data_IF_319113655549
#
_entry.id   IF_319113655549
#
_cell.length_a   1.000
_cell.length_b   1.000
_cell.length_c   1.000
_cell.angle_alpha   90.00
_cell.angle_beta   90.00
_cell.angle_gamma   90.00
#
_symmetry.space_group_name_H-M   'P 1'
#
loop_
_entity.id
_entity.type
_entity.pdbx_description
1 polymer ?
#
# COMPACT_ATOMS: atom_id res chain seq x y z
N UNK A 1 -21.52 10.55 -3.83
CA UNK A 1 -20.94 9.82 -2.68
C UNK A 1 -21.80 8.55 -2.58
N UNK A 2 -21.35 7.51 -3.03
CA UNK A 2 -22.58 6.02 -2.90
C UNK A 2 -21.94 5.44 -1.30
N UNK A 3 -23.48 4.97 -0.68
CA UNK A 3 -23.27 4.37 0.67
C UNK A 3 -23.63 3.46 0.74
N UNK A 4 -23.41 2.35 1.70
CA UNK A 4 -23.47 0.67 1.41
C UNK A 4 -23.51 0.54 3.22
N UNK A 5 -24.21 -0.26 3.86
CA UNK A 5 -24.36 -0.68 4.94
C UNK A 5 -23.61 -1.92 4.93
N UNK A 6 -22.09 -2.07 6.05
CA UNK A 6 -21.41 -2.69 5.91
C UNK A 6 -20.27 -2.88 6.95
N UNK A 7 -21.25 -3.70 8.39
CA UNK A 7 -21.56 -3.65 9.55
C UNK A 7 -19.80 -4.45 9.88
N UNK A 8 -19.46 -5.22 9.23
CA UNK A 8 -18.06 -5.88 9.17
C UNK A 8 -16.93 -5.55 8.06
N UNK A 9 -15.59 -5.70 8.59
CA UNK A 9 -14.90 -5.20 7.00
C UNK A 9 -15.20 -5.95 6.07
N UNK A 10 -14.82 -4.93 5.19
CA UNK A 10 -15.12 -5.37 3.94
C UNK A 10 -13.93 -5.52 2.68
N UNK A 11 -13.76 -6.16 1.56
CA UNK A 11 -12.78 -6.07 0.85
C UNK A 11 -12.81 -5.08 -0.18
N UNK A 12 -12.07 -4.31 -0.16
CA UNK A 12 -12.29 -3.04 -1.04
C UNK A 12 -11.13 -3.73 -2.67
N UNK A 13 -11.82 -3.46 -3.69
CA UNK A 13 -11.14 -4.44 -4.67
C UNK A 13 -11.11 -2.48 -5.75
N UNK A 14 -9.98 -2.27 -6.43
CA UNK A 14 -9.79 -1.26 -7.21
C UNK A 14 -8.68 -1.37 -8.10
N UNK A 15 -9.28 -1.54 -9.43
CA UNK A 15 -8.81 -1.22 -10.82
C UNK A 15 -9.17 0.27 -11.58
N UNK A 16 -8.03 0.85 -11.15
CA UNK A 16 -8.54 2.39 -11.59
C UNK A 16 -7.25 2.33 -12.65
N UNK A 17 -6.79 3.31 -13.61
CA UNK A 17 -5.55 3.44 -14.42
C UNK A 17 -4.55 4.20 -13.73
N UNK A 18 -5.16 5.72 -13.07
CA UNK A 18 -4.59 6.67 -12.35
C UNK A 18 -5.17 7.57 -11.54
N UNK A 19 -4.99 7.81 -10.49
CA UNK A 19 -5.42 8.77 -9.29
C UNK A 19 -4.75 8.80 -8.05
N UNK A 20 -5.34 9.54 -7.38
CA UNK A 20 -4.95 9.56 -5.75
C UNK A 20 -6.01 9.00 -5.21
N UNK A 21 -5.70 8.07 -4.31
CA UNK A 21 -6.61 7.32 -3.90
C UNK A 21 -6.23 7.28 -2.22
N UNK A 22 -7.51 7.67 -1.80
CA UNK A 22 -7.89 7.77 0.04
C UNK A 22 -8.86 6.24 0.50
N UNK A 23 -7.85 5.71 1.57
CA UNK A 23 -9.04 4.62 2.64
C UNK A 23 -8.89 5.46 3.51
N UNK A 24 -9.91 5.33 4.17
CA UNK A 24 -10.16 5.95 5.56
C UNK A 24 -10.54 4.69 6.04
N UNK A 25 -9.70 4.00 7.35
CA UNK A 25 -10.66 2.62 7.81
C UNK A 25 -10.41 3.74 9.41
N UNK A 26 -11.79 2.76 9.86
CA UNK A 26 -12.14 3.62 11.37
C UNK A 26 -13.58 2.91 12.20
N UNK A 27 -13.44 2.78 13.36
CA UNK A 27 -14.55 2.06 13.96
C UNK A 27 -15.93 2.43 13.51
N UNK A 28 -16.49 1.87 12.28
CA UNK A 28 -18.07 2.15 11.63
C UNK A 28 -18.31 0.95 10.65
N UNK A 29 -20.00 1.09 10.62
CA UNK A 29 -20.55 0.26 10.01
C UNK A 29 -21.50 0.26 8.62
N UNK A 30 -20.40 1.75 7.96
CA UNK A 30 -20.56 1.56 6.86
C UNK A 30 -19.65 2.03 5.86
N UNK A 31 -19.37 1.91 4.96
CA UNK A 31 -19.00 1.95 4.01
C UNK A 31 -19.58 3.04 2.68
N UNK A 32 -18.24 4.54 2.71
CA UNK A 32 -18.69 5.40 1.88
C UNK A 32 -17.92 5.30 0.99
N UNK A 33 -18.14 5.73 -0.69
CA UNK A 33 -17.24 5.81 -1.61
C UNK A 33 -17.22 7.26 -2.35
N UNK A 34 -15.96 8.01 -2.56
CA UNK A 34 -16.68 9.36 -3.33
C UNK A 34 -15.58 9.15 -4.54
N UNK A 35 -15.99 9.14 -5.96
CA UNK A 35 -14.89 9.30 -7.28
C UNK A 35 -15.57 10.45 -7.81
N UNK A 36 -14.18 11.22 -7.49
CA UNK A 36 -14.24 12.59 -8.33
C UNK A 36 -13.07 12.55 -9.34
N UNK A 37 -13.21 13.40 -10.32
CA UNK A 37 -12.20 13.74 -11.62
C UNK A 37 -11.08 14.64 -10.68
N UNK A 38 -10.09 14.26 -10.88
CA UNK A 38 -8.89 15.14 -10.45
C UNK A 38 -8.47 16.45 -10.58
N UNK A 39 -9.10 16.68 -12.08
CA UNK A 39 -9.10 17.74 -12.43
C UNK A 39 -10.82 18.30 -13.14
N UNK A 40 -11.66 18.92 -12.90
CA UNK A 40 -13.04 18.97 -13.47
C UNK A 40 -12.35 19.99 -14.51
N UNK A 41 -11.77 20.42 -14.73
CA UNK A 41 -11.45 21.39 -15.89
C UNK A 41 -11.37 20.50 -17.45
N UNK A 42 -10.36 18.98 -16.98
CA UNK A 42 -10.05 18.18 -18.15
C UNK A 42 -11.46 16.94 -18.10
N UNK A 43 -11.86 17.02 -19.56
CA UNK A 43 -13.62 16.21 -19.53
C UNK A 43 -12.74 14.96 -20.00
N UNK A 44 -11.33 14.31 -19.60
CA UNK A 44 -11.10 13.06 -19.86
C UNK A 44 -11.05 12.69 -18.44
N UNK A 45 -11.01 13.54 -17.41
CA UNK A 45 -10.35 13.26 -15.58
C UNK A 45 -12.24 12.88 -15.04
N UNK A 46 -13.38 14.34 -15.78
CA UNK A 46 -14.89 13.99 -15.86
C UNK A 46 -15.08 12.74 -16.27
N UNK A 47 -14.75 12.39 -17.45
CA UNK A 47 -15.52 10.95 -18.01
C UNK A 47 -14.80 9.61 -17.52
N UNK A 48 -13.74 9.79 -16.64
CA UNK A 48 -13.16 8.96 -16.32
C UNK A 48 -14.00 8.87 -15.05
N UNK A 49 -14.55 9.65 -14.05
CA UNK A 49 -15.17 9.24 -12.87
C UNK A 49 -16.61 9.18 -13.51
N UNK A 50 -17.10 9.52 -14.60
CA UNK A 50 -18.69 9.80 -14.85
C UNK A 50 -18.89 7.70 -15.36
N UNK A 51 -17.79 7.22 -15.84
CA UNK A 51 -17.84 5.95 -16.15
C UNK A 51 -17.05 4.98 -15.18
N UNK A 52 -16.70 5.51 -14.01
CA UNK A 52 -16.27 4.69 -12.96
C UNK A 52 -17.30 4.06 -12.21
N UNK A 53 -17.45 2.85 -12.32
CA UNK A 53 -18.42 1.78 -11.43
C UNK A 53 -18.21 1.35 -10.21
N UNK A 54 -19.25 1.70 -9.13
CA UNK A 54 -18.94 1.52 -7.43
C UNK A 54 -20.14 0.26 -7.47
N UNK A 55 -19.49 -0.81 -6.58
CA UNK A 55 -20.79 -1.81 -6.31
C UNK A 55 -20.30 -2.52 -5.23
N UNK A 56 -21.09 -2.64 -4.31
CA UNK A 56 -21.00 -3.04 -3.11
C UNK A 56 -21.47 -4.46 -3.17
N UNK A 57 -21.36 -5.94 -3.39
CA UNK A 57 -22.13 -7.47 -3.26
C UNK A 57 -20.97 -8.30 -1.98
N UNK A 58 -22.05 -8.99 -1.40
CA UNK A 58 -21.14 -10.30 -0.48
C UNK A 58 -20.30 -9.38 0.34
N UNK A 59 -20.19 -7.89 0.77
CA UNK A 59 -19.09 -7.50 1.71
C UNK A 59 -17.57 -7.35 0.80
N UNK A 60 -17.86 -6.73 -0.43
CA UNK A 60 -17.11 -6.73 -1.60
C UNK A 60 -17.46 -5.66 -2.05
N UNK A 61 -16.43 -4.99 -1.72
CA UNK A 61 -16.64 -3.13 -2.90
C UNK A 61 -15.70 -3.70 -3.73
N UNK A 62 -16.54 -2.97 -4.87
CA UNK A 62 -15.63 -2.81 -6.38
C UNK A 62 -15.72 -1.45 -6.79
N UNK A 63 -14.48 -1.04 -7.49
CA UNK A 63 -14.63 0.40 -8.03
C UNK A 63 -13.86 0.34 -9.29
N UNK A 64 -14.18 0.11 -10.48
CA UNK A 64 -13.50 -0.45 -11.73
C UNK A 64 -13.62 1.22 -12.58
N UNK A 65 -12.67 1.85 -13.13
CA UNK A 65 -12.53 2.62 -14.05
C UNK A 65 -12.71 1.47 -15.21
N UNK A 66 -13.23 2.21 -16.23
CA UNK A 66 -13.54 1.50 -17.82
C UNK A 66 -12.16 0.92 -18.23
N UNK A 67 -11.82 0.13 -18.16
CA UNK A 67 -10.71 0.08 -19.48
C UNK A 67 -11.34 0.30 -21.17
N UNK A 68 -10.16 1.23 -21.15
CA UNK A 68 -10.29 1.88 -21.95
C UNK A 68 -10.22 1.04 -22.96
N UNK A 69 -11.41 1.06 -24.37
CA UNK A 69 -11.43 0.38 -25.47
C UNK A 69 -10.74 0.34 -26.12
N UNK A 70 -9.99 1.76 -26.66
CA UNK A 70 -8.99 2.17 -27.12
C UNK A 70 -8.11 2.42 -26.71
N UNK A 71 -6.94 1.82 -25.74
CA UNK A 71 -5.58 2.65 -25.27
C UNK A 71 -4.89 2.75 -26.23
N UNK A 72 -5.19 2.97 -27.53
CA UNK A 72 -4.36 3.41 -28.90
C UNK A 72 -4.75 5.32 -28.96
N UNK A 73 -5.76 5.52 -28.21
CA UNK A 73 -6.45 7.06 -28.84
C UNK A 73 -6.25 7.66 -27.14
N UNK A 74 -5.77 7.93 -26.41
CA UNK A 74 -5.40 8.42 -25.49
C UNK A 74 -4.96 8.26 -24.14
N UNK A 75 -4.77 9.10 -23.27
CA UNK A 75 -4.61 8.60 -21.77
C UNK A 75 -5.89 8.44 -21.17
N UNK A 76 -5.87 7.41 -20.26
CA UNK A 76 -6.72 7.58 -19.21
C UNK A 76 -7.32 8.30 -18.44
N UNK A 77 -8.26 8.88 -18.22
CA UNK A 77 -8.55 10.47 -16.94
C UNK A 77 -7.93 9.75 -16.38
N UNK A 78 -7.61 10.83 -14.66
CA UNK A 78 -6.99 10.73 -13.35
C UNK A 78 -8.27 10.54 -12.26
N UNK A 79 -8.33 10.09 -11.58
CA UNK A 79 -9.18 9.70 -10.46
C UNK A 79 -9.11 10.31 -9.18
N UNK A 80 -9.47 11.42 -8.80
CA UNK A 80 -10.04 11.52 -6.78
C UNK A 80 -10.28 10.27 -6.22
N UNK A 81 -9.91 9.36 -5.98
CA UNK A 81 -11.08 8.10 -4.61
C UNK A 81 -11.10 8.07 -3.64
N UNK A 82 -11.82 9.02 -2.55
CA UNK A 82 -11.92 8.39 -1.40
C UNK A 82 -12.78 7.66 -0.32
N UNK A 83 -12.62 6.26 -0.02
CA UNK A 83 -12.86 5.44 0.39
C UNK A 83 -13.08 4.85 1.70
N UNK A 84 -13.94 5.75 2.34
CA UNK A 84 -14.24 5.20 4.05
C UNK A 84 -14.70 3.44 4.48
N UNK A 85 -14.18 3.17 5.34
CA UNK A 85 -14.56 1.33 5.06
C UNK A 85 -14.36 1.00 7.13
N UNK A 86 -14.56 0.06 7.44
CA UNK A 86 -14.60 -0.66 8.63
C UNK A 86 -13.33 -0.48 8.65
N UNK A 87 -12.75 -0.54 10.17
CA UNK A 87 -10.93 -1.19 10.04
C UNK A 87 -11.05 -2.53 10.25
N UNK A 88 -9.70 -3.24 9.46
CA UNK A 88 -9.36 -4.53 9.58
C UNK A 88 -9.89 -4.68 8.00
N UNK A 89 -10.59 -3.79 7.40
CA UNK A 89 -10.60 -4.43 5.81
C UNK A 89 -9.76 -4.91 4.73
N UNK A 90 -9.64 -5.36 4.13
CA UNK A 90 -8.91 -5.60 3.16
C UNK A 90 -8.74 -4.67 1.94
N UNK A 91 -7.85 -4.23 1.45
CA UNK A 91 -7.40 -3.96 0.15
C UNK A 91 -6.99 -4.20 -0.78
N UNK A 92 -7.25 -4.69 -2.20
CA UNK A 92 -7.16 -5.07 -3.61
C UNK A 92 -6.94 -3.66 -4.36
N UNK A 93 -5.82 -3.01 -4.61
CA UNK A 93 -5.60 -2.30 -5.74
C UNK A 93 -4.78 -2.47 -6.69
N UNK A 94 -5.24 -1.98 -8.47
CA UNK A 94 -4.41 -2.26 -9.63
C UNK A 94 -4.72 -0.94 -10.29
N UNK A 95 -3.16 -0.74 -10.04
CA UNK A 95 -3.10 0.88 -11.11
C UNK A 95 -1.78 0.73 -11.86
N UNK A 96 -1.75 1.81 -12.94
CA UNK A 96 -0.97 2.54 -13.91
C UNK A 96 0.10 3.60 -12.79
N UNK A 97 -0.55 4.33 -12.62
CA UNK A 97 -0.24 5.83 -11.88
C UNK A 97 -0.44 6.42 -10.59
N UNK A 98 -0.68 5.73 -9.33
CA UNK A 98 -1.18 6.10 -8.70
C UNK A 98 -0.36 7.02 -7.04
N UNK A 99 -1.17 7.49 -6.03
CA UNK A 99 -0.84 7.78 -5.26
C UNK A 99 -1.79 7.49 -3.89
N UNK A 100 -1.37 6.23 -3.48
CA UNK A 100 -2.09 5.47 -2.35
C UNK A 100 -1.96 6.05 -0.77
N UNK A 101 -2.98 6.79 -0.32
CA UNK A 101 -2.58 7.04 1.02
C UNK A 101 -4.17 6.32 2.13
N UNK A 102 -3.55 5.64 3.34
CA UNK A 102 -4.28 5.11 4.41
C UNK A 102 -4.09 5.33 5.74
N UNK A 103 -4.81 5.77 6.62
CA UNK A 103 -5.31 6.67 7.76
C UNK A 103 -6.24 5.50 8.22
N UNK A 104 -5.55 4.62 9.55
CA UNK A 104 -6.54 3.96 10.36
C UNK A 104 -5.59 2.59 10.18
N UNK A 105 -6.79 1.28 10.72
CA UNK A 105 -5.78 0.33 10.41
C UNK A 105 -6.81 -0.44 9.64
N UNK A 106 -5.89 -0.79 8.66
CA UNK A 106 -6.11 -1.63 7.43
C UNK A 106 -6.06 -3.29 8.24
N UNK A 107 -6.38 -4.13 7.01
CA UNK A 107 -6.16 -5.65 7.16
C UNK A 107 -5.15 -5.69 5.82
N UNK A 108 -5.30 -7.05 5.47
CA UNK A 108 -4.55 -6.81 4.16
C UNK A 108 -4.22 -5.95 3.17
N UNK A 109 -3.20 -5.81 2.79
CA UNK A 109 -3.10 -4.63 1.51
C UNK A 109 -2.59 -5.23 0.42
N UNK A 110 -3.02 -5.43 -0.71
CA UNK A 110 -2.33 -5.89 -1.73
C UNK A 110 -2.32 -4.56 -2.83
N UNK A 111 -1.25 -4.16 -3.61
CA UNK A 111 -1.23 -3.37 -4.41
C UNK A 111 -0.18 -3.82 -5.70
N UNK A 112 -0.78 -3.86 -7.09
CA UNK A 112 -0.06 -4.02 -8.03
C UNK A 112 0.02 -2.53 -8.85
N UNK A 113 1.31 -1.75 -8.73
CA UNK A 113 1.22 -0.45 -9.84
C UNK A 113 2.75 -0.33 -10.84
N UNK A 114 2.39 0.26 -11.96
CA UNK A 114 3.79 0.36 -12.72
C UNK A 114 4.20 1.57 -11.89
N UNK A 115 3.81 2.76 -11.46
CA UNK A 115 3.95 4.06 -10.80
C UNK A 115 3.50 4.25 -9.65
N UNK A 116 3.72 4.28 -8.24
CA UNK A 116 2.64 4.75 -7.32
C UNK A 116 3.82 5.58 -5.71
N UNK A 117 3.26 6.30 -5.60
CA UNK A 117 3.49 6.49 -3.91
C UNK A 117 2.83 6.10 -3.27
N UNK A 118 2.97 5.11 -1.73
CA UNK A 118 2.39 4.17 -1.23
C UNK A 118 2.54 5.04 0.72
N UNK A 119 1.43 4.94 0.46
CA UNK A 119 1.77 5.82 2.64
C UNK A 119 0.19 4.71 3.42
N UNK A 120 1.17 3.95 4.27
CA UNK A 120 0.29 3.06 5.07
C UNK A 120 0.48 3.35 6.37
N UNK A 121 -0.91 3.77 7.27
CA UNK A 121 -0.49 3.99 8.54
C UNK A 121 -0.98 2.87 9.63
N UNK A 122 -1.40 1.87 9.60
CA UNK A 122 -1.36 0.55 10.02
C UNK A 122 -2.23 -0.24 9.64
N UNK A 123 -1.17 -1.10 9.36
CA UNK A 123 -1.87 -2.56 8.45
C UNK A 123 -1.18 -3.64 9.08
N UNK A 124 -2.01 -5.02 8.76
CA UNK A 124 -2.29 -6.32 8.91
C UNK A 124 -1.11 -7.06 8.32
N UNK A 125 -0.92 -6.63 7.27
CA UNK A 125 0.33 -7.55 6.02
C UNK A 125 -0.25 -6.56 4.65
N UNK A 126 1.44 -6.55 4.24
CA UNK A 126 0.92 -6.22 2.69
C UNK A 126 1.76 -7.04 1.80
N UNK A 127 1.46 -6.78 0.59
CA UNK A 127 2.26 -7.16 -0.76
C UNK A 127 1.53 -6.01 -1.46
N UNK A 128 2.88 -5.43 -2.19
CA UNK A 128 3.37 -4.49 -2.92
C UNK A 128 4.00 -5.06 -3.49
N UNK A 129 3.93 -4.32 -4.94
CA UNK A 129 4.61 -4.47 -6.54
C UNK A 129 4.57 -3.66 -7.04
N UNK A 130 5.53 -2.53 -7.55
CA UNK A 130 5.77 -1.44 -7.68
C UNK A 130 6.67 -1.57 -8.97
N UNK A 131 6.91 -0.67 -9.84
CA UNK A 131 7.89 -1.11 -11.14
C UNK A 131 8.91 0.65 -9.96
N UNK A 132 7.89 1.60 -10.04
CA UNK A 132 8.72 2.64 -9.33
C UNK A 132 8.05 3.19 -8.37
N UNK A 133 8.84 4.26 -7.22
CA UNK A 133 7.92 4.78 -6.50
C UNK A 133 8.65 4.46 -5.37
N UNK A 134 7.90 5.24 -4.01
CA UNK A 134 8.53 5.19 -2.47
C UNK A 134 7.27 4.73 -1.99
N UNK A 135 7.32 3.57 -0.96
CA UNK A 135 6.34 2.93 -0.20
C UNK A 135 7.14 3.27 1.35
N UNK A 136 5.84 3.98 1.92
CA UNK A 136 6.04 4.00 3.63
C UNK A 136 4.97 3.02 4.42
N UNK A 137 5.18 2.63 5.52
CA UNK A 137 4.30 1.85 6.01
C UNK A 137 4.91 1.62 7.23
N UNK A 138 3.70 3.04 8.31
CA UNK A 138 4.36 3.77 9.46
C UNK A 138 3.90 2.61 10.57
N UNK A 139 3.15 1.72 11.05
CA UNK A 139 2.93 0.29 11.38
C UNK A 139 2.50 -0.64 10.92
N UNK A 140 2.86 -2.23 11.24
CA UNK A 140 3.16 -3.11 10.26
C UNK A 140 2.99 -4.21 11.57
N UNK A 141 1.54 -5.09 11.44
CA UNK A 141 1.40 -5.55 12.87
C UNK A 141 1.71 -6.90 12.27
N UNK A 142 1.94 -7.12 11.27
CA UNK A 142 2.45 -8.98 10.47
C UNK A 142 2.82 -8.51 9.67
N UNK A 143 2.98 -9.79 8.49
CA UNK A 143 3.69 -9.85 7.54
C UNK A 143 3.53 -9.16 6.29
N UNK A 144 5.08 -8.90 5.54
CA UNK A 144 4.79 -8.09 4.70
C UNK A 144 6.28 -8.65 3.42
N UNK A 145 5.52 -8.17 1.83
CA UNK A 145 6.26 -8.53 0.88
C UNK A 145 6.07 -7.24 -0.10
N UNK A 146 7.18 -6.69 -0.15
CA UNK A 146 7.28 -5.15 -0.77
C UNK A 146 8.60 -5.28 -1.78
N UNK A 147 8.36 -4.93 -3.07
CA UNK A 147 9.35 -4.73 -4.19
C UNK A 147 8.62 -3.83 -4.82
N UNK A 148 9.70 -2.90 -5.00
CA UNK A 148 9.64 -2.19 -6.39
C UNK A 148 11.07 -2.43 -7.09
N UNK A 149 11.29 -1.88 -8.47
CA UNK A 149 12.31 -1.73 -8.95
C UNK A 149 13.19 -0.20 -8.74
N UNK A 150 12.23 0.48 -8.54
CA UNK A 150 12.73 1.93 -8.16
C UNK A 150 12.10 2.70 -7.26
N UNK A 151 12.33 2.70 -5.95
CA UNK A 151 12.15 3.68 -5.06
C UNK A 151 12.76 3.53 -3.17
N UNK A 152 13.00 4.11 -2.81
CA UNK A 152 12.79 3.81 -1.43
C UNK A 152 12.16 3.07 -0.32
N UNK A 153 12.21 2.11 0.28
CA UNK A 153 11.26 1.19 1.23
C UNK A 153 11.51 1.66 2.68
N UNK A 154 10.37 2.19 3.29
CA UNK A 154 10.22 2.42 4.51
C UNK A 154 9.19 1.79 5.55
N UNK A 155 9.57 0.69 6.59
CA UNK A 155 8.82 0.64 7.38
C UNK A 155 8.94 1.34 8.91
N UNK A 156 8.24 2.33 9.49
CA UNK A 156 8.42 2.72 10.89
C UNK A 156 8.74 2.11 11.78
N UNK A 157 7.74 0.98 11.77
CA UNK A 157 7.51 0.10 13.24
C UNK A 157 7.07 -1.04 12.56
N UNK A 158 7.48 -2.28 12.47
CA UNK A 158 7.38 -4.07 12.64
C UNK A 158 6.89 -4.52 13.52
N UNK A 159 6.02 -4.73 13.75
CA UNK A 159 6.25 -5.39 15.50
C UNK A 159 6.19 -7.55 15.20
N UNK A 160 6.05 -7.87 14.52
CA UNK A 160 6.19 -9.52 14.17
C UNK A 160 6.47 -9.95 13.14
N UNK A 161 6.17 -10.80 12.60
CA UNK A 161 5.98 -11.59 11.14
C UNK A 161 7.07 -11.78 10.18
N UNK A 162 6.96 -12.12 9.21
CA UNK A 162 8.13 -11.90 8.09
C UNK A 162 8.11 -10.45 6.81
N UNK A 163 9.07 -9.88 6.89
CA UNK A 163 9.18 -8.57 6.33
C UNK A 163 10.28 -9.13 5.09
N UNK A 164 9.72 -9.10 4.00
CA UNK A 164 10.42 -9.05 3.25
C UNK A 164 10.80 -7.42 1.97
N UNK A 165 11.98 -6.71 2.20
CA UNK A 165 11.46 -5.74 1.23
C UNK A 165 12.90 -5.84 0.35
N UNK A 166 12.53 -5.52 -1.04
CA UNK A 166 13.15 -5.66 -2.13
C UNK A 166 13.09 -4.47 -3.08
N UNK A 167 14.09 -3.61 -3.98
CA UNK A 167 14.58 -2.46 -4.00
C UNK A 167 15.61 -2.80 -5.42
N UNK A 168 15.99 -1.97 -6.68
CA UNK A 168 17.29 -2.64 -7.39
C UNK A 168 18.00 -1.19 -6.90
N UNK A 169 17.06 -0.18 -6.70
CA UNK A 169 17.49 1.68 -6.82
C UNK A 169 16.56 2.43 -5.61
N UNK A 170 17.12 1.99 -4.65
CA UNK A 170 16.41 2.55 -3.69
C UNK A 170 17.63 2.55 -2.07
N UNK A 171 16.61 3.65 -0.73
CA UNK A 171 17.26 3.15 0.45
C UNK A 171 16.28 1.84 0.67
N UNK A 172 16.42 1.10 2.15
CA UNK A 172 15.16 0.42 2.80
C UNK A 172 15.98 0.84 4.20
N UNK A 173 14.63 1.06 4.84
CA UNK A 173 14.41 1.48 6.27
C UNK A 173 13.40 0.92 7.15
N UNK A 174 13.64 -0.04 7.75
CA UNK A 174 13.10 -0.50 8.94
C UNK A 174 13.16 -0.39 10.43
N UNK A 175 11.92 0.08 10.89
CA UNK A 175 12.19 0.18 12.79
C UNK A 175 11.68 -1.13 12.95
N UNK A 176 11.67 -1.78 13.96
CA UNK A 176 11.70 -3.29 15.01
C UNK A 176 10.87 -2.19 15.94
N UNK A 177 9.76 -2.57 16.08
CA UNK A 177 8.55 -2.29 17.66
C UNK A 177 9.57 -2.44 18.77
N UNK A 178 9.15 -1.41 19.88
CA UNK A 178 9.87 -2.02 21.10
C UNK A 178 10.14 -2.90 21.86
N UNK A 179 10.72 -3.86 22.17
CA UNK A 179 10.36 -4.60 23.04
C UNK A 179 10.52 -6.06 21.91
N UNK A 180 10.52 -6.02 20.31
CA UNK A 180 10.63 -6.55 19.64
C UNK A 180 12.14 -7.48 19.11
N UNK A 181 12.36 -8.40 19.70
CA UNK A 181 13.13 -8.98 19.03
C UNK A 181 13.03 -9.43 17.76
N UNK A 182 14.78 -9.05 17.07
CA UNK A 182 14.39 -9.38 15.56
C UNK A 182 15.89 -9.76 14.68
N UNK A 183 15.41 -11.06 13.63
CA UNK A 183 16.32 -11.01 12.96
C UNK A 183 16.70 -10.65 11.31
N UNK A 184 17.94 -9.70 10.80
CA UNK A 184 18.26 -9.37 9.57
C UNK A 184 18.69 -10.29 9.07
N UNK A 185 18.15 -10.23 7.59
CA UNK A 185 18.95 -10.52 6.78
C UNK A 185 19.19 -9.88 5.40
N UNK A 186 20.31 -9.06 5.60
CA UNK A 186 20.81 -8.06 4.50
C UNK A 186 21.74 -7.94 3.47
N UNK A 187 21.02 -7.07 2.28
CA UNK A 187 22.12 -7.55 0.88
C UNK A 187 21.76 -6.24 -0.02
N UNK A 188 23.03 -5.92 0.26
CA UNK A 188 23.18 -4.33 -0.87
C UNK A 188 24.09 -4.75 -1.85
N UNK A 189 24.24 -4.45 -3.17
CA UNK A 189 25.29 -4.21 -4.28
C UNK A 189 26.10 -3.30 -3.66
N UNK A 190 25.77 -2.19 -3.71
CA UNK A 190 26.22 -1.18 -3.51
C UNK A 190 25.56 0.15 -2.56
N UNK A 191 26.14 0.25 -1.44
CA UNK A 191 25.84 0.89 -0.32
C UNK A 191 26.17 0.04 0.83
N UNK A 192 25.76 0.88 2.02
CA UNK A 192 25.90 0.27 3.51
C UNK A 192 24.93 -0.23 4.68
N UNK A 193 25.04 -1.50 5.20
CA UNK A 193 24.45 -1.99 6.26
C UNK A 193 24.72 -1.61 7.32
N UNK A 194 23.12 -0.70 8.18
CA UNK A 194 23.06 0.08 9.14
C UNK A 194 22.27 -0.84 10.52
N UNK A 195 22.71 -1.96 11.07
CA UNK A 195 21.85 -2.40 11.74
C UNK A 195 22.26 -2.26 13.30
N UNK A 196 20.85 -2.31 14.18
CA UNK A 196 20.97 -1.80 15.71
C UNK A 196 19.72 -2.57 15.60
N UNK A 197 19.28 -3.29 15.23
CA UNK A 197 18.13 -4.62 16.08
C UNK A 197 18.84 -4.89 17.32
N UNK A 198 17.44 -5.24 18.29
CA UNK A 198 17.99 -6.18 19.58
C UNK A 198 17.62 -7.61 18.94
N UNK A 199 18.45 -8.58 19.03
CA UNK A 199 18.04 -9.86 19.17
C UNK A 199 18.23 -10.92 20.11
N UNK A 200 17.12 -11.17 20.82
CA UNK A 200 17.52 -11.42 21.97
C UNK A 200 17.08 -13.39 21.98
N UNK A 201 16.33 -13.43 20.70
CA UNK A 201 15.26 -14.70 20.81
C UNK A 201 16.19 -15.76 19.83
N UNK A 202 17.50 -14.96 19.00
CA UNK A 202 17.81 -15.62 17.88
C UNK A 202 17.04 -16.19 17.15
N UNK A 203 16.82 -17.55 16.36
CA UNK A 203 15.90 -17.76 15.00
C UNK A 203 14.45 -18.28 15.89
N UNK A 204 14.03 -17.94 16.91
CA UNK A 204 12.77 -17.34 17.61
C UNK A 204 12.04 -16.30 17.71
N UNK A 205 13.14 -15.30 17.42
CA UNK A 205 12.84 -14.01 17.13
C UNK A 205 11.41 -13.37 16.45
N UNK A 206 10.28 -12.80 17.02
CA UNK A 206 9.08 -12.50 16.75
C UNK A 206 9.03 -12.12 15.67
N UNK A 207 10.17 -11.06 15.18
CA UNK A 207 10.36 -9.94 13.80
C UNK A 207 11.16 -11.20 13.08
N UNK A 208 11.43 -11.17 11.40
CA UNK A 208 12.51 -11.99 10.54
C UNK A 208 11.72 -10.88 9.14
N UNK A 209 13.97 -10.28 9.25
CA UNK A 209 13.38 -8.99 8.33
C UNK A 209 14.32 -9.69 7.16
N UNK A 210 13.66 -9.58 5.65
CA UNK A 210 14.71 -9.87 4.95
C UNK A 210 14.86 -8.54 3.38
N UNK A 211 16.11 -8.16 3.51
CA UNK A 211 16.01 -6.34 2.96
C UNK A 211 17.10 -6.40 2.05
N UNK A 212 16.76 -6.53 0.51
CA UNK A 212 17.50 -6.22 -0.49
C UNK A 212 17.66 -5.47 -1.50
N UNK A 213 18.32 -4.37 -1.52
CA UNK A 213 18.81 -3.67 -2.92
C UNK A 213 20.03 -3.98 -3.08
N UNK A 214 19.90 -3.62 -4.64
CA UNK A 214 20.87 -3.77 -5.36
C UNK A 214 21.93 -2.26 -5.51
N UNK A 215 21.38 -0.97 -5.41
CA UNK A 215 21.93 0.38 -4.85
C UNK A 215 21.27 1.43 -3.68
N UNK A 216 22.04 1.35 -2.74
CA UNK A 216 21.25 1.87 -1.85
C UNK A 216 21.27 1.30 -0.21
N UNK A 217 21.45 2.29 0.22
CA UNK A 217 21.45 1.73 1.87
C UNK A 217 20.49 0.47 2.50
N UNK A 218 20.93 0.32 3.53
CA UNK A 218 19.79 -0.93 4.19
C UNK A 218 19.95 -0.06 5.97
N UNK A 219 19.33 0.38 6.12
CA UNK A 219 19.28 0.65 7.96
C UNK A 219 18.02 0.09 9.06
N UNK A 220 18.37 -1.17 9.55
CA UNK A 220 17.15 -1.59 10.55
C UNK A 220 17.67 -1.61 11.96
N UNK A 221 17.18 -0.87 12.71
CA UNK A 221 17.19 -0.49 14.13
C UNK A 221 15.64 -0.88 14.91
N UNK A 222 15.98 -0.91 16.13
CA UNK A 222 15.17 -1.15 17.07
C UNK A 222 14.72 -0.19 17.93
N UNK A 223 13.27 0.63 18.00
CA UNK A 223 13.12 2.22 18.45
C UNK A 223 13.28 2.05 20.40
#
# INVERSE_FOLDING_TARGET
>A
MQKFDTPAPVAAVLDIPAGHIRFVAADRTDTTVEVLPADASKSRDVKAAEQTTVTCTDGTLRIEAPAGKNQALGSSGTLDVTVHLPSGSRVEAKTADARLHSTGRLGHVRLDSAQATVELDETEGARLTLAAGDVTVHRLDGSAEISTQKGALRVTEAVRGTVTLRTEHGDISLGAARGTSATLDARTGHGRIENTLTNTDGPDAALTVHATTAYGDIAARSL
#
